data_IF_889499113359
#
_entry.id   IF_889499113359
#
_cell.length_a   1.000
_cell.length_b   1.000
_cell.length_c   1.000
_cell.angle_alpha   90.00
_cell.angle_beta   90.00
_cell.angle_gamma   90.00
#
_symmetry.space_group_name_H-M   'P 1'
#
loop_
_entity.id
_entity.type
_entity.pdbx_description
1 polymer ?
#
# COMPACT_ATOMS: atom_id res chain seq x y z
N UNK A 1 -2.29 -1.63 -20.54
CA UNK A 1 -1.31 -1.36 -19.21
C UNK A 1 -2.76 -1.98 -18.22
N UNK A 2 -2.57 -2.52 -16.95
CA UNK A 2 -2.70 -2.73 -15.98
C UNK A 2 -2.77 -1.39 -14.88
N UNK A 3 -3.67 -1.00 -13.94
CA UNK A 3 -3.60 0.04 -12.87
C UNK A 3 -2.88 -0.41 -12.07
N UNK A 4 -1.90 0.16 -11.47
CA UNK A 4 -1.32 0.23 -10.50
C UNK A 4 -1.48 0.93 -9.24
N UNK A 5 -2.59 0.70 -8.11
CA UNK A 5 -3.30 1.41 -7.36
C UNK A 5 -1.99 1.19 -5.98
N UNK A 6 -1.70 2.28 -5.45
CA UNK A 6 -0.88 2.22 -3.90
C UNK A 6 -1.71 2.60 -3.10
N UNK A 7 -1.99 1.96 -1.96
CA UNK A 7 -3.25 1.82 -0.90
C UNK A 7 -2.14 1.79 0.24
N UNK A 8 -2.75 2.91 1.36
CA UNK A 8 -1.96 3.36 2.65
C UNK A 8 -2.95 3.75 3.66
N UNK A 9 -2.74 3.16 4.72
CA UNK A 9 -2.76 3.96 6.22
C UNK A 9 -1.79 5.37 6.06
N UNK A 10 -2.09 6.46 6.22
CA UNK A 10 -1.34 7.71 6.10
C UNK A 10 -1.63 8.94 7.69
N UNK A 11 -0.99 9.44 8.01
CA UNK A 11 -1.08 10.05 9.10
C UNK A 11 -1.59 11.92 8.34
N UNK A 12 -1.66 12.93 8.95
CA UNK A 12 -2.29 14.16 8.35
C UNK A 12 -1.24 14.69 7.64
N UNK A 13 0.13 14.59 8.35
CA UNK A 13 1.26 14.69 8.20
C UNK A 13 2.26 13.99 6.96
N UNK A 14 1.60 12.99 6.60
CA UNK A 14 2.04 11.93 5.43
C UNK A 14 2.99 10.95 5.88
N UNK A 15 3.25 10.32 6.73
CA UNK A 15 3.81 9.55 7.23
C UNK A 15 2.97 8.04 7.16
N UNK A 16 3.28 7.09 6.88
CA UNK A 16 2.98 5.73 6.66
C UNK A 16 3.92 4.65 7.14
N UNK A 17 4.84 4.32 8.02
CA UNK A 17 5.63 3.74 9.25
C UNK A 17 5.05 3.42 9.99
N UNK A 18 4.96 1.51 10.09
CA UNK A 18 4.50 0.54 11.22
C UNK A 18 2.90 0.58 11.49
N UNK A 19 2.41 1.05 10.85
CA UNK A 19 1.04 1.47 11.18
C UNK A 19 0.21 0.09 11.98
N UNK A 20 0.64 -1.17 11.29
CA UNK A 20 0.59 -2.40 12.13
C UNK A 20 0.83 -2.08 13.72
N UNK A 21 2.35 -2.08 14.12
CA UNK A 21 2.69 -2.34 15.14
C UNK A 21 4.01 -3.03 14.77
N UNK A 22 4.02 -2.71 13.34
CA UNK A 22 6.22 -3.41 13.10
C UNK A 22 6.75 -2.61 13.97
N UNK A 23 8.26 -3.43 14.72
CA UNK A 23 9.05 -2.76 15.31
C UNK A 23 9.72 -2.18 14.89
N UNK A 24 10.84 -0.99 15.35
CA UNK A 24 11.76 -0.42 15.27
C UNK A 24 11.59 1.35 14.77
N UNK A 25 10.24 1.31 15.04
CA UNK A 25 9.51 3.11 15.06
C UNK A 25 8.55 3.52 15.78
N UNK A 26 9.04 4.89 16.61
CA UNK A 26 8.83 5.04 18.00
C UNK A 26 6.97 5.36 18.45
N UNK A 27 6.21 5.17 17.27
CA UNK A 27 4.89 5.82 16.92
C UNK A 27 4.20 4.17 16.15
N UNK A 28 5.23 3.14 16.05
CA UNK A 28 4.45 2.12 15.48
C UNK A 28 3.14 1.46 16.11
N UNK A 29 2.21 0.92 15.68
CA UNK A 29 0.67 0.76 15.89
C UNK A 29 -0.06 2.10 15.95
N UNK A 30 0.50 3.14 15.50
CA UNK A 30 -0.14 4.84 15.93
C UNK A 30 -1.61 4.57 15.27
N UNK A 31 -2.32 3.59 14.60
CA UNK A 31 -3.46 3.59 13.68
C UNK A 31 -4.74 2.93 14.94
N UNK A 32 -3.63 2.35 15.51
CA UNK A 32 -5.22 2.04 17.40
C UNK A 32 -4.18 2.89 18.32
N UNK A 33 -3.52 3.88 18.51
CA UNK A 33 -3.44 4.67 19.61
C UNK A 33 -4.28 6.13 19.31
N UNK A 34 -5.33 6.18 20.15
CA UNK A 34 -6.13 7.44 20.15
C UNK A 34 -6.97 7.81 19.38
N UNK A 35 -7.38 6.57 18.14
CA UNK A 35 -8.32 6.65 17.25
C UNK A 35 -9.09 5.30 17.08
N UNK A 36 -10.59 5.75 17.76
CA UNK A 36 -11.26 4.22 18.22
C UNK A 36 -11.53 3.63 16.64
N UNK A 37 -12.19 2.33 16.69
CA UNK A 37 -12.03 1.83 15.75
C UNK A 37 -13.39 2.01 15.19
N UNK A 38 -13.43 2.27 13.69
CA UNK A 38 -14.46 2.26 13.06
C UNK A 38 -15.03 1.86 11.92
N UNK A 39 -15.86 0.50 11.98
CA UNK A 39 -15.69 -0.96 10.55
C UNK A 39 -16.05 0.14 9.61
N UNK A 40 -16.46 1.05 9.04
CA UNK A 40 -17.06 2.31 8.21
C UNK A 40 -16.20 2.47 7.46
N UNK A 41 -14.75 2.65 8.41
CA UNK A 41 -13.81 3.28 7.94
C UNK A 41 -12.60 2.22 7.11
N UNK A 42 -13.03 0.60 7.13
CA UNK A 42 -12.00 -0.21 6.94
C UNK A 42 -13.15 -0.76 5.36
N UNK A 43 -14.18 -0.47 4.66
CA UNK A 43 -15.01 -1.14 3.82
C UNK A 43 -13.99 -0.91 2.40
N UNK A 44 -13.04 -0.18 2.55
CA UNK A 44 -12.39 -0.17 1.18
C UNK A 44 -11.64 -0.70 1.13
N UNK A 45 -10.90 -1.84 2.51
CA UNK A 45 -9.83 -3.09 2.81
C UNK A 45 -10.67 -4.26 1.71
N UNK A 46 -11.87 -4.36 2.19
CA UNK A 46 -12.86 -5.73 1.44
C UNK A 46 -12.54 -5.36 -0.23
N UNK A 47 -13.04 -4.35 -0.71
CA UNK A 47 -13.65 -3.66 -1.72
C UNK A 47 -11.37 -3.72 -2.52
N UNK A 48 -10.55 -2.88 -2.22
CA UNK A 48 -9.59 -3.41 -2.45
C UNK A 48 -9.31 -4.91 -2.90
N UNK A 49 -10.15 -5.98 -2.47
CA UNK A 49 -9.50 -7.48 -3.03
C UNK A 49 -10.38 -7.60 -3.35
N UNK A 50 -11.66 -7.26 -3.83
CA UNK A 50 -12.36 -7.62 -4.94
C UNK A 50 -11.96 -6.48 -6.86
N UNK A 51 -11.09 -5.39 -6.35
CA UNK A 51 -10.80 -4.87 -7.18
C UNK A 51 -9.25 -5.59 -8.36
N UNK A 52 -8.72 -5.96 -6.84
CA UNK A 52 -6.96 -5.99 -7.34
C UNK A 52 -7.04 -7.55 -8.23
N UNK A 53 -6.68 -7.46 -8.93
CA UNK A 53 -5.84 -8.85 -9.77
C UNK A 53 -4.63 -9.38 -9.33
N UNK A 54 -3.52 -8.62 -8.70
CA UNK A 54 -2.60 -8.93 -8.15
C UNK A 54 -2.01 -8.18 -7.13
N UNK A 55 -1.29 -8.64 -6.49
CA UNK A 55 -0.56 -8.13 -4.82
C UNK A 55 1.00 -7.59 -5.28
N UNK A 56 1.43 -6.55 -4.82
CA UNK A 56 2.78 -6.04 -4.99
C UNK A 56 3.51 -5.63 -3.51
N UNK A 57 4.21 -6.11 -3.27
CA UNK A 57 5.18 -5.93 -2.18
C UNK A 57 6.50 -5.73 -2.66
N UNK A 58 7.18 -4.87 -1.11
CA UNK A 58 7.94 -4.66 -1.30
C UNK A 58 8.64 -5.78 0.22
N UNK A 59 10.39 -5.81 0.08
CA UNK A 59 10.69 -7.23 0.69
C UNK A 59 10.53 -6.86 2.30
N UNK A 60 10.74 -5.82 2.74
CA UNK A 60 10.36 -5.44 4.70
C UNK A 60 8.78 -5.81 4.88
N UNK A 61 8.17 -5.30 3.88
CA UNK A 61 6.31 -6.03 3.91
C UNK A 61 6.34 -7.22 3.76
N UNK A 62 6.52 -7.78 3.15
CA UNK A 62 6.50 -9.29 2.63
C UNK A 62 7.14 -10.21 3.54
N UNK A 63 8.11 -10.12 4.29
CA UNK A 63 8.67 -10.78 5.24
C UNK A 63 7.91 -10.83 6.73
N UNK A 64 7.57 -9.59 6.96
CA UNK A 64 6.55 -9.12 7.56
C UNK A 64 4.97 -9.56 7.61
N UNK A 65 4.75 -9.87 6.49
CA UNK A 65 3.34 -10.65 6.25
C UNK A 65 3.18 -12.13 5.75
N UNK A 66 4.34 -12.68 5.48
CA UNK A 66 4.11 -13.87 4.60
C UNK A 66 4.01 -14.94 5.77
N UNK A 67 4.80 -14.51 7.13
CA UNK A 67 4.30 -15.99 8.39
C UNK A 67 2.79 -15.37 9.16
N UNK A 68 2.18 -14.41 8.54
CA UNK A 68 1.09 -14.19 9.27
C UNK A 68 -0.42 -13.69 8.02
N UNK A 69 -0.25 -13.67 7.25
CA UNK A 69 -1.65 -13.51 6.12
C UNK A 69 -1.78 -14.81 5.33
N UNK A 70 -1.39 -15.82 5.31
CA UNK A 70 -1.67 -16.75 4.80
C UNK A 70 -2.58 -17.40 5.89
N UNK A 71 -2.87 -17.14 7.25
CA UNK A 71 -3.76 -17.87 8.49
C UNK A 71 -4.77 -16.70 8.61
N UNK A 72 -4.63 -15.95 7.63
CA UNK A 72 -6.25 -14.99 8.03
C UNK A 72 -6.65 -14.76 6.71
N UNK A 73 -7.91 -16.38 6.73
CA UNK A 73 -8.01 -16.96 5.73
C UNK A 73 -9.85 -16.44 5.63
N UNK A 74 -10.13 -15.61 6.40
CA UNK A 74 -11.76 -14.90 6.31
C UNK A 74 -11.35 -13.54 5.56
N UNK A 75 -10.47 -12.70 6.87
CA UNK A 75 -10.15 -11.21 6.25
C UNK A 75 -9.59 -10.91 4.86
N UNK A 76 -8.10 -11.60 4.60
CA UNK A 76 -7.62 -12.02 3.23
C UNK A 76 -7.35 -12.84 2.64
N UNK A 77 -8.75 -13.41 2.19
CA UNK A 77 -8.89 -14.42 1.33
C UNK A 77 -8.12 -14.18 -0.36
N UNK A 78 -8.57 -13.18 -0.47
CA UNK A 78 -8.54 -12.75 -1.61
C UNK A 78 -7.46 -12.69 -1.69
N UNK A 79 -6.81 -11.97 -1.50
CA UNK A 79 -5.33 -11.34 -1.13
C UNK A 79 -3.96 -12.56 -0.98
N UNK A 80 -4.50 -13.60 -0.39
CA UNK A 80 -4.08 -14.70 -0.18
C UNK A 80 -4.00 -15.56 -1.77
N UNK A 81 -5.15 -15.48 -2.38
CA UNK A 81 -5.60 -16.47 -3.76
C UNK A 81 -4.89 -15.39 -4.78
N UNK A 82 -4.51 -14.34 -4.73
CA UNK A 82 -4.26 -13.60 -6.21
C UNK A 82 -2.57 -13.91 -6.16
N UNK A 83 -2.18 -13.62 -7.42
CA UNK A 83 -0.30 -13.64 -7.82
C UNK A 83 0.21 -12.82 -6.96
N UNK A 84 0.87 -12.34 -6.57
CA UNK A 84 1.81 -11.72 -5.67
C UNK A 84 3.54 -11.68 -6.43
N UNK A 85 3.59 -11.01 -6.14
CA UNK A 85 4.82 -9.71 -6.66
C UNK A 85 5.95 -9.31 -5.69
N UNK A 86 6.96 -9.40 -5.26
CA UNK A 86 7.95 -8.80 -4.82
C UNK A 86 8.99 -7.84 -5.08
N UNK A 87 9.04 -6.49 -4.84
CA UNK A 87 10.35 -5.54 -5.73
C UNK A 87 11.08 -5.76 -4.88
N UNK A 88 12.39 -6.54 -5.09
CA UNK A 88 13.28 -6.69 -4.30
C UNK A 88 14.99 -7.51 -5.04
N UNK A 89 15.74 -6.24 -4.70
CA UNK A 89 17.74 -6.60 -5.29
C UNK A 89 17.89 -7.64 -4.33
N UNK A 90 17.55 -8.14 -2.91
CA UNK A 90 18.48 -8.67 -1.93
C UNK A 90 17.93 -10.00 -1.32
N UNK A 91 16.28 -9.87 -1.85
CA UNK A 91 15.51 -10.98 -1.36
C UNK A 91 16.16 -12.41 -2.05
N UNK A 92 16.52 -13.60 -1.51
CA UNK A 92 17.22 -14.35 -2.08
C UNK A 92 16.13 -15.37 -2.66
N UNK A 93 15.06 -15.71 -2.04
CA UNK A 93 14.15 -16.72 -2.30
C UNK A 93 12.56 -16.18 -1.67
N UNK A 94 11.50 -16.50 -2.32
CA UNK A 94 10.36 -16.31 -1.39
C UNK A 94 10.14 -17.31 -0.43
N UNK A 95 9.20 -16.92 0.54
CA UNK A 95 8.61 -17.71 1.47
C UNK A 95 7.65 -18.77 0.62
N UNK A 96 7.71 -20.01 1.02
CA UNK A 96 6.86 -21.41 0.74
C UNK A 96 5.47 -21.48 1.27
N UNK A 97 5.26 -20.63 2.20
CA UNK A 97 4.00 -20.62 3.16
C UNK A 97 3.19 -19.37 2.22
N UNK A 98 3.99 -18.37 1.55
CA UNK A 98 3.24 -17.26 0.96
C UNK A 98 4.09 -17.28 -0.20
N UNK A 99 3.75 -18.15 -1.50
CA UNK A 99 4.52 -17.95 -2.62
C UNK A 99 4.52 -16.33 -3.31
N UNK A 100 5.88 -15.78 -4.01
CA UNK A 100 5.88 -14.97 -4.67
C UNK A 100 6.72 -14.67 -6.04
N UNK A 101 6.65 -14.33 -6.55
CA UNK A 101 7.31 -13.94 -7.95
C UNK A 101 8.47 -12.66 -7.51
N UNK A 102 9.76 -12.89 -7.81
CA UNK A 102 10.78 -11.36 -7.08
C UNK A 102 10.65 -10.69 -8.25
N UNK A 103 10.37 -9.40 -8.31
CA UNK A 103 10.91 -8.32 -9.65
C UNK A 103 12.11 -7.59 -8.82
N UNK A 104 12.55 -7.27 -9.82
CA UNK A 104 14.28 -6.64 -9.08
C UNK A 104 14.42 -5.04 -9.68
N UNK A 105 13.06 -4.35 -10.16
CA UNK A 105 13.61 -3.61 -10.21
C UNK A 105 12.17 -2.64 -10.72
N UNK A 106 12.23 -0.86 -9.89
CA UNK A 106 10.63 -0.56 -11.03
C UNK A 106 10.76 -0.59 -12.25
N UNK A 107 11.70 -0.64 -12.98
CA UNK A 107 11.39 -1.40 -14.24
C UNK A 107 11.16 -2.77 -14.93
N UNK A 108 11.00 -3.71 -13.73
CA UNK A 108 10.48 -4.98 -13.76
C UNK A 108 8.52 -4.94 -13.28
N UNK A 109 8.50 -3.86 -12.91
CA UNK A 109 7.01 -3.81 -12.45
C UNK A 109 6.36 -2.88 -13.73
N UNK A 110 7.03 -2.06 -14.38
CA UNK A 110 6.79 -0.89 -15.27
C UNK A 110 6.08 -2.00 -16.63
N UNK A 111 7.17 -3.24 -16.81
CA UNK A 111 7.06 -4.10 -17.61
C UNK A 111 5.77 -5.19 -17.13
N UNK A 112 5.64 -5.28 -15.85
CA UNK A 112 4.42 -6.41 -15.16
C UNK A 112 3.05 -5.57 -15.40
N UNK A 113 3.01 -3.93 -15.80
CA UNK A 113 1.64 -3.10 -16.28
C UNK A 113 1.50 -3.30 -17.38
N UNK A 114 2.46 -4.02 -18.42
CA UNK A 114 1.94 -4.26 -19.61
C UNK A 114 1.59 -5.55 -19.75
N UNK A 115 1.37 -6.08 -19.21
CA UNK A 115 0.78 -7.66 -19.09
C UNK A 115 -0.60 -7.43 -19.08
N UNK A 116 -1.66 -8.79 -19.65
CA UNK A 116 -2.99 -8.90 -19.14
C UNK A 116 -3.02 -9.58 -17.56
N UNK A 117 -4.22 -8.78 -17.37
CA UNK A 117 -4.75 -8.87 -15.74
C UNK A 117 -5.42 -7.66 -15.29
N UNK A 118 -6.02 -8.01 -14.36
CA UNK A 118 -6.65 -7.07 -13.45
C UNK A 118 -5.38 -6.01 -12.98
N UNK A 119 -5.99 -4.95 -11.95
CA UNK A 119 -5.07 -4.03 -11.05
C UNK A 119 -3.85 -4.92 -10.56
N UNK A 120 -3.14 -3.60 -9.91
CA UNK A 120 -1.90 -4.74 -8.91
C UNK A 120 -1.82 -3.49 -7.72
N UNK A 121 -2.07 -3.81 -6.45
CA UNK A 121 -2.47 -3.22 -5.67
C UNK A 121 -1.28 -3.58 -4.69
N UNK A 122 -0.38 -2.10 -4.37
CA UNK A 122 0.70 -1.99 -3.51
C UNK A 122 0.21 -1.85 -2.10
N UNK A 123 -0.15 -2.97 -1.20
CA UNK A 123 0.14 -2.82 -0.07
C UNK A 123 1.17 -2.94 1.16
N UNK A 124 2.37 -1.82 0.33
CA UNK A 124 3.47 -2.04 1.01
C UNK A 124 4.60 -1.89 0.18
N UNK A 125 6.12 -1.75 0.43
CA UNK A 125 6.44 -0.99 1.77
C UNK A 125 6.58 0.51 1.15
N UNK A 126 6.49 1.45 2.17
CA UNK A 126 6.09 2.79 2.07
C UNK A 126 7.56 3.05 1.24
N UNK A 127 8.68 3.07 1.47
CA UNK A 127 10.04 2.91 0.24
C UNK A 127 9.16 2.57 -1.34
N UNK A 128 8.56 1.32 -1.31
CA UNK A 128 8.12 0.56 -2.77
C UNK A 128 7.14 1.81 -3.26
N UNK A 129 6.22 1.86 -2.24
CA UNK A 129 5.15 3.27 -2.98
C UNK A 129 5.66 4.36 -3.27
N UNK A 130 6.44 4.79 -2.72
CA UNK A 130 7.50 6.27 -2.86
C UNK A 130 8.15 6.00 -4.38
N UNK A 131 9.12 4.58 -4.54
CA UNK A 131 9.85 4.88 -5.81
C UNK A 131 8.85 4.67 -6.45
N UNK A 132 7.80 3.74 -6.77
CA UNK A 132 6.77 3.65 -8.11
C UNK A 132 6.13 5.06 -8.12
N UNK A 133 5.83 5.88 -7.12
CA UNK A 133 5.10 7.12 -7.14
C UNK A 133 6.43 8.18 -8.79
N UNK A 134 7.39 8.40 -7.90
CA UNK A 134 9.12 8.51 -8.04
C UNK A 134 8.88 8.57 -9.91
N UNK A 135 8.83 6.98 -10.18
CA UNK A 135 9.49 6.44 -11.24
C UNK A 135 8.11 6.92 -12.35
N UNK A 136 6.71 7.56 -11.55
CA UNK A 136 5.63 8.01 -12.60
C UNK A 136 4.61 6.79 -13.09
N UNK A 137 5.10 5.75 -12.07
CA UNK A 137 3.76 4.37 -12.22
C UNK A 137 2.67 4.38 -11.73
N UNK A 138 2.98 5.09 -10.58
CA UNK A 138 1.12 5.00 -9.96
C UNK A 138 0.44 5.54 -10.66
N UNK A 139 -1.05 4.68 -10.78
CA UNK A 139 -2.15 5.14 -11.32
C UNK A 139 -3.36 5.87 -10.36
N UNK A 140 -3.64 5.14 -9.44
CA UNK A 140 -4.37 5.54 -8.58
C UNK A 140 -3.71 5.76 -6.92
N UNK A 141 -4.16 6.41 -5.94
CA UNK A 141 -4.51 6.00 -4.50
C UNK A 141 -5.39 6.02 -4.02
N UNK A 142 -5.62 4.70 -3.06
CA UNK A 142 -6.52 4.73 -2.05
C UNK A 142 -5.70 4.98 -0.39
N UNK A 143 -5.91 6.10 -0.16
CA UNK A 143 -5.91 6.51 1.10
C UNK A 143 -6.85 6.69 2.49
N UNK A 144 -6.64 5.97 3.55
CA UNK A 144 -7.37 6.26 4.63
C UNK A 144 -6.11 7.42 5.55
N UNK A 145 -6.78 8.74 5.61
CA UNK A 145 -6.04 9.47 6.31
C UNK A 145 -5.89 9.44 7.73
N UNK A 146 -6.19 9.21 8.56
CA UNK A 146 -5.96 9.17 9.95
C UNK A 146 -5.45 10.96 10.66
N UNK A 147 -6.15 11.13 11.75
CA UNK A 147 -6.09 12.76 12.36
C UNK A 147 -5.33 12.56 13.36
N UNK A 148 -4.21 12.49 13.24
CA UNK A 148 -2.62 12.33 13.48
C UNK A 148 -1.77 12.89 13.01
N UNK A 149 -0.56 13.47 13.70
CA UNK A 149 0.59 14.29 13.58
C UNK A 149 1.83 13.18 13.78
N UNK A 150 2.64 12.53 13.26
CA UNK A 150 3.88 11.33 13.30
C UNK A 150 5.02 12.32 13.85
N UNK A 151 4.93 13.55 13.10
CA UNK A 151 6.06 14.52 12.78
C UNK A 151 7.61 13.60 11.87
N UNK A 152 7.90 12.58 12.26
CA UNK A 152 9.07 11.72 11.46
C UNK A 152 8.57 10.22 10.99
N UNK A 153 9.16 9.74 10.39
CA UNK A 153 8.67 8.26 10.38
C UNK A 153 8.71 8.58 8.17
N UNK A 154 9.02 6.98 7.67
CA UNK A 154 9.32 6.82 6.25
C UNK A 154 7.08 7.41 6.07
N UNK A 155 7.50 8.01 5.06
CA UNK A 155 6.33 8.67 4.23
C UNK A 155 6.08 7.97 2.89
N UNK A 156 4.90 8.30 2.35
CA UNK A 156 4.46 7.92 1.53
C UNK A 156 4.79 8.77 0.08
N UNK A 157 5.03 10.18 0.10
CA UNK A 157 5.38 10.76 -0.64
C UNK A 157 6.60 11.18 -0.51
N UNK A 158 7.28 11.25 -1.71
CA UNK A 158 8.53 11.85 -1.87
C UNK A 158 9.14 13.05 -1.22
N UNK A 159 10.12 13.42 -0.74
CA UNK A 159 10.32 15.19 -0.66
C UNK A 159 11.27 15.65 -1.60
N UNK A 160 11.47 14.80 -2.65
CA UNK A 160 12.34 15.24 -3.95
C UNK A 160 11.94 16.23 -4.42
N UNK A 161 12.71 17.47 -5.04
CA UNK A 161 12.32 18.32 -6.16
C UNK A 161 11.99 17.28 -7.22
N UNK A 162 10.68 18.19 -8.25
CA UNK A 162 9.77 17.40 -8.86
C UNK A 162 9.22 18.23 -9.76
N UNK A 163 8.76 17.73 -10.77
CA UNK A 163 7.39 18.84 -11.64
C UNK A 163 6.22 18.39 -11.08
N UNK A 164 5.56 19.21 -10.63
CA UNK A 164 3.79 18.97 -10.15
C UNK A 164 2.92 17.62 -10.92
N UNK A 165 3.01 16.73 -10.00
CA UNK A 165 2.02 15.90 -10.67
C UNK A 165 0.83 16.31 -9.95
N UNK A 166 -0.14 16.09 -11.01
CA UNK A 166 -1.68 16.51 -10.67
C UNK A 166 -2.38 15.28 -10.49
N UNK A 167 -3.35 15.25 -9.15
CA UNK A 167 -4.20 14.17 -8.70
C UNK A 167 -5.82 15.13 -8.86
N UNK A 168 -6.71 14.00 -8.84
CA UNK A 168 -8.33 14.03 -9.03
C UNK A 168 -8.52 13.17 -8.29
N UNK A 169 -8.79 14.09 -6.84
CA UNK A 169 -10.07 13.68 -6.30
C UNK A 169 -11.42 12.66 -6.96
N UNK A 170 -11.57 11.31 -6.73
CA UNK A 170 -12.41 11.02 -7.32
C UNK A 170 -13.29 10.29 -6.70
N UNK A 171 -13.00 10.02 -5.51
CA UNK A 171 -14.07 8.99 -3.79
C UNK A 171 -13.52 9.85 -2.76
N UNK A 172 -14.29 10.23 -1.96
CA UNK A 172 -14.00 10.56 -0.57
C UNK A 172 -15.22 10.40 1.10
N UNK A 173 -14.93 10.52 1.49
CA UNK A 173 -15.79 9.85 2.89
C UNK A 173 -15.10 10.43 4.04
N UNK A 174 -15.62 10.99 5.30
CA UNK A 174 -15.50 10.93 6.42
C UNK A 174 -16.14 10.67 7.34
N UNK A 175 -15.18 9.31 8.28
CA UNK A 175 -16.07 8.68 9.06
C UNK A 175 -16.31 9.41 10.47
N UNK A 176 -16.54 8.85 11.49
CA UNK A 176 -16.86 9.19 13.31
C UNK A 176 -16.28 9.78 13.53
N UNK A 177 -14.93 8.38 13.26
CA UNK A 177 -13.41 8.35 14.36
C UNK A 177 -12.68 9.54 13.55
N UNK A 178 -13.23 10.44 12.44
CA UNK A 178 -12.28 11.37 11.76
C UNK A 178 -11.41 10.97 10.70
N UNK A 179 -10.96 9.64 10.70
CA UNK A 179 -10.94 9.13 9.36
C UNK A 179 -11.15 9.67 8.01
N UNK A 180 -10.48 9.85 7.29
CA UNK A 180 -11.21 10.23 6.00
C UNK A 180 -10.14 9.61 4.76
N UNK A 181 -11.47 8.17 3.94
CA UNK A 181 -11.10 8.00 3.19
C UNK A 181 -10.86 9.03 2.14
N UNK A 182 -9.72 8.77 0.96
CA UNK A 182 -9.49 9.35 -0.26
C UNK A 182 -9.03 8.60 -1.32
N UNK A 183 -9.55 8.69 -2.43
CA UNK A 183 -9.18 8.06 -3.85
C UNK A 183 -8.95 8.96 -4.81
N UNK A 184 -7.71 8.93 -4.85
CA UNK A 184 -6.97 9.95 -6.42
C UNK A 184 -6.90 9.18 -7.26
N UNK A 185 -6.89 9.67 -8.04
CA UNK A 185 -6.19 9.14 -10.10
C UNK A 185 -5.64 10.22 -10.15
N UNK A 186 -4.32 9.71 -10.98
CA UNK A 186 -3.20 10.77 -11.45
C UNK A 186 -3.05 10.97 -12.88
N UNK A 187 -3.32 12.05 -13.08
CA UNK A 187 -3.79 12.79 -13.88
C UNK A 187 -2.24 13.23 -15.15
N UNK A 188 -2.80 12.08 -16.02
CA UNK A 188 -1.31 12.57 -17.11
C UNK A 188 -2.03 12.87 -18.14
#
# INVERSE_FOLDING_TARGET
MRTLIVTAFVSVDGVMEAPGGEPGYRNSGWTFKGVEFDEAAYEIKAREQDEAGALLLGRRSYEAFAPVWPTMVEEFAGYNAMPRYVVSSTLAAQDDRWPATILRSVDDVAKLKETEGGPISVHGSATLGAALADAGLVDRYHLLVFPVLLGAGKRLFSTADKDLTKLALVEHEVYKNGVQKQVFDVVR
#
